data_IF_573316304903
#
_entry.id   IF_573316304903
#
_cell.length_a   1.000
_cell.length_b   1.000
_cell.length_c   1.000
_cell.angle_alpha   90.00
_cell.angle_beta   90.00
_cell.angle_gamma   90.00
#
_symmetry.space_group_name_H-M   'P 1'
#
loop_
_entity.id
_entity.type
_entity.pdbx_description
1 polymer ?
#
# COMPACT_ATOMS: atom_id res chain seq x y z
N UNK A 1 -25.92 -13.87 5.98
CA UNK A 1 -24.82 -14.55 7.16
C UNK A 1 -23.88 -15.81 6.33
N UNK A 2 -24.53 -16.82 5.99
CA UNK A 2 -24.10 -17.54 4.98
C UNK A 2 -23.03 -17.70 3.77
N UNK A 3 -22.77 -16.49 3.28
CA UNK A 3 -22.22 -16.28 2.54
C UNK A 3 -20.78 -15.23 3.26
N UNK A 4 -21.12 -14.65 4.09
CA UNK A 4 -19.97 -13.68 5.01
C UNK A 4 -19.53 -15.54 5.16
N UNK A 5 -19.94 -16.00 5.99
CA UNK A 5 -19.33 -16.68 6.83
C UNK A 5 -18.16 -17.95 5.60
N UNK A 6 -18.68 -17.96 4.80
CA UNK A 6 -18.10 -19.05 3.39
C UNK A 6 -16.75 -18.04 2.91
N UNK A 7 -16.89 -16.57 2.69
CA UNK A 7 -15.84 -15.66 2.23
C UNK A 7 -14.86 -15.35 3.45
N UNK A 8 -15.22 -15.58 4.59
CA UNK A 8 -13.97 -16.02 5.75
C UNK A 8 -13.70 -16.80 6.43
N UNK A 9 -14.44 -18.21 5.47
CA UNK A 9 -14.03 -19.72 6.12
C UNK A 9 -12.58 -19.69 4.47
N UNK A 10 -13.16 -19.00 3.36
CA UNK A 10 -12.18 -19.00 2.35
C UNK A 10 -10.66 -17.97 2.79
N UNK A 11 -10.85 -17.22 3.00
CA UNK A 11 -10.07 -15.95 3.26
C UNK A 11 -8.74 -16.99 4.64
N UNK A 12 -9.42 -17.47 5.33
CA UNK A 12 -8.73 -18.08 6.80
C UNK A 12 -8.38 -19.15 6.23
N UNK A 13 -8.75 -20.33 5.08
CA UNK A 13 -8.14 -21.73 5.33
C UNK A 13 -7.32 -21.57 3.89
N UNK A 14 -6.23 -22.15 4.03
CA UNK A 14 -4.93 -22.74 3.42
C UNK A 14 -4.92 -24.32 2.88
N UNK A 15 -5.33 -24.67 1.92
CA UNK A 15 -5.09 -26.54 1.81
C UNK A 15 -3.74 -26.28 0.75
N UNK A 16 -3.31 -27.00 1.90
CA UNK A 16 -1.62 -27.48 1.61
C UNK A 16 -1.80 -28.70 0.42
N UNK A 17 -1.48 -28.44 -0.54
CA UNK A 17 -0.98 -29.96 -1.48
C UNK A 17 0.09 -29.94 -0.72
N UNK A 18 0.21 -31.65 -0.84
CA UNK A 18 1.65 -32.26 -0.90
C UNK A 18 2.53 -32.64 -2.57
N UNK A 19 2.75 -32.27 -2.77
CA UNK A 19 3.41 -32.66 -4.30
C UNK A 19 4.53 -33.31 -4.11
N UNK A 20 5.28 -34.39 -5.32
CA UNK A 20 6.36 -34.90 -5.10
C UNK A 20 7.15 -33.55 -5.92
N UNK A 21 8.84 -33.60 -5.76
CA UNK A 21 9.21 -32.38 -6.05
C UNK A 21 10.59 -32.97 -6.24
N UNK A 22 11.38 -33.65 -7.47
CA UNK A 22 12.70 -33.77 -8.16
C UNK A 22 13.67 -32.46 -7.41
N UNK A 23 14.65 -32.73 -6.60
CA UNK A 23 16.07 -32.26 -6.62
C UNK A 23 17.26 -32.61 -7.52
N UNK A 24 17.76 -32.02 -7.79
CA UNK A 24 18.35 -31.86 -8.56
C UNK A 24 20.00 -31.78 -7.70
N UNK A 25 20.19 -32.47 -7.07
CA UNK A 25 22.15 -32.76 -5.85
C UNK A 25 23.11 -32.22 -7.31
N UNK A 26 23.46 -31.20 -6.71
CA UNK A 26 24.95 -31.30 -6.60
C UNK A 26 25.34 -31.77 -6.01
N UNK A 27 25.97 -33.23 -7.36
CA UNK A 27 27.16 -33.87 -7.53
C UNK A 27 26.83 -35.17 -7.84
N UNK A 28 26.00 -35.91 -7.67
CA UNK A 28 25.18 -37.21 -8.03
C UNK A 28 24.21 -36.88 -9.17
N UNK A 29 24.26 -37.62 -9.70
CA UNK A 29 22.56 -37.58 -10.66
C UNK A 29 21.76 -38.36 -9.70
N UNK A 30 21.28 -38.72 -9.27
CA UNK A 30 20.19 -39.03 -7.84
C UNK A 30 19.00 -38.06 -7.91
N UNK A 31 18.24 -38.31 -9.08
CA UNK A 31 16.91 -37.39 -8.45
C UNK A 31 16.02 -37.83 -7.30
N UNK A 32 16.54 -37.35 -5.97
CA UNK A 32 16.04 -37.49 -4.98
C UNK A 32 13.95 -37.04 -5.17
N UNK A 33 13.44 -38.04 -5.11
CA UNK A 33 11.81 -37.65 -4.54
C UNK A 33 11.89 -36.65 -3.66
N UNK A 34 11.15 -35.88 -3.05
CA UNK A 34 10.66 -35.35 -1.76
C UNK A 34 9.60 -34.92 -2.03
N UNK A 35 8.73 -35.18 -0.95
CA UNK A 35 7.60 -35.11 -0.74
C UNK A 35 7.43 -33.11 -0.23
N UNK A 36 6.96 -31.78 -1.03
CA UNK A 36 7.09 -30.81 -0.32
C UNK A 36 5.32 -29.81 -0.53
N UNK A 37 5.37 -29.10 0.68
CA UNK A 37 3.80 -28.26 0.39
C UNK A 37 3.73 -27.58 -1.18
N UNK A 38 2.98 -26.99 -1.12
CA UNK A 38 2.60 -26.35 -2.88
C UNK A 38 1.37 -25.58 -2.38
N UNK A 39 1.36 -24.59 -2.61
CA UNK A 39 0.07 -23.61 -2.81
C UNK A 39 0.01 -22.86 -4.00
N UNK A 40 0.78 -23.06 -5.31
CA UNK A 40 0.90 -22.88 -6.41
C UNK A 40 -0.69 -23.13 -7.19
N UNK A 41 -1.66 -23.74 -6.80
CA UNK A 41 -3.09 -23.29 -7.58
C UNK A 41 -4.09 -22.33 -6.31
N UNK A 42 -3.36 -21.80 -6.09
CA UNK A 42 -3.77 -20.29 -5.12
C UNK A 42 -3.54 -19.15 -5.56
N UNK A 43 -1.99 -19.35 -5.96
CA UNK A 43 -1.12 -17.59 -6.70
C UNK A 43 -0.72 -18.28 -7.80
N UNK A 44 -0.23 -19.14 -8.19
CA UNK A 44 0.66 -18.55 -9.67
C UNK A 44 -0.41 -17.97 -10.83
N UNK A 45 0.64 -17.32 -12.10
CA UNK A 45 -0.31 -16.70 -12.79
C UNK A 45 -1.48 -16.99 -13.45
N UNK A 46 -1.16 -18.56 -13.48
CA UNK A 46 -2.08 -19.10 -14.67
C UNK A 46 -3.15 -19.49 -14.18
N UNK A 47 -3.45 -20.30 -12.88
CA UNK A 47 -4.04 -21.01 -11.93
C UNK A 47 -4.90 -19.96 -10.80
N UNK A 48 -4.20 -18.75 -10.44
CA UNK A 48 -4.59 -17.75 -9.36
C UNK A 48 -6.15 -16.97 -9.97
N UNK A 49 -6.12 -17.02 -11.52
CA UNK A 49 -7.35 -16.26 -12.09
C UNK A 49 -8.78 -16.90 -10.88
N UNK A 50 -8.55 -18.27 -11.33
CA UNK A 50 -9.76 -18.56 -10.98
C UNK A 50 -9.72 -18.29 -9.35
N UNK A 51 -8.64 -18.33 -8.23
CA UNK A 51 -9.08 -18.27 -6.66
C UNK A 51 -9.44 -16.71 -6.75
N UNK A 52 -9.13 -15.82 -7.43
CA UNK A 52 -8.99 -14.41 -7.21
C UNK A 52 -10.81 -14.16 -7.65
N UNK A 53 -10.61 -14.52 -8.78
CA UNK A 53 -12.41 -14.38 -9.68
C UNK A 53 -13.32 -14.97 -8.05
N UNK A 54 -13.54 -15.41 -8.07
CA UNK A 54 -13.98 -17.06 -6.75
C UNK A 54 -13.97 -15.89 -5.65
N UNK A 55 -12.85 -15.74 -5.00
CA UNK A 55 -12.89 -14.72 -3.85
C UNK A 55 -13.69 -13.91 -4.11
N UNK A 56 -13.29 -12.61 -5.06
CA UNK A 56 -14.12 -11.39 -4.72
C UNK A 56 -15.79 -11.55 -5.41
N UNK A 57 -16.25 -13.08 -5.99
CA UNK A 57 -17.66 -12.97 -6.28
C UNK A 57 -17.99 -13.31 -4.37
N UNK A 58 -17.59 -14.07 -3.59
CA UNK A 58 -17.36 -14.55 -2.09
C UNK A 58 -17.59 -12.98 -1.47
N UNK A 59 -16.65 -12.34 -1.86
CA UNK A 59 -16.91 -10.81 -1.17
C UNK A 59 -17.93 -10.08 -0.98
N UNK A 60 -18.16 -10.34 -2.60
CA UNK A 60 -19.74 -9.00 -2.98
C UNK A 60 -20.85 -9.61 -2.49
N UNK A 61 -20.87 -10.93 -2.31
CA UNK A 61 -21.97 -11.66 -1.50
C UNK A 61 -21.80 -11.77 -0.15
N UNK A 62 -20.40 -11.56 0.41
CA UNK A 62 -20.64 -11.31 1.84
C UNK A 62 -20.93 -10.23 2.02
N UNK A 63 -20.81 -9.23 0.95
CA UNK A 63 -21.05 -7.61 1.22
C UNK A 63 -22.63 -7.59 1.34
N UNK A 64 -23.41 -7.99 0.54
CA UNK A 64 -24.98 -8.10 0.47
C UNK A 64 -25.53 -8.69 1.58
N UNK A 65 -25.14 -9.73 2.28
CA UNK A 65 -25.21 -10.54 3.68
C UNK A 65 -24.90 -9.69 4.97
N UNK A 66 -23.79 -8.40 4.41
CA UNK A 66 -23.92 -7.13 5.69
C UNK A 66 -24.95 -6.31 5.53
N UNK A 67 -24.85 -5.64 3.64
CA UNK A 67 -25.75 -4.43 4.00
C UNK A 67 -27.31 -4.97 4.44
N UNK A 68 -27.67 -6.33 4.50
CA UNK A 68 -28.87 -6.72 5.28
C UNK A 68 -29.00 -6.36 6.44
N UNK A 69 -28.21 -6.27 7.17
CA UNK A 69 -28.11 -6.03 8.99
C UNK A 69 -28.32 -4.35 9.44
N UNK A 70 -28.71 -4.94 10.29
CA UNK A 70 -28.67 -3.21 11.14
C UNK A 70 -27.25 -2.87 11.60
N UNK A 71 -27.12 -1.24 11.54
CA UNK A 71 -26.04 -0.71 11.55
C UNK A 71 -25.08 -1.33 13.18
N UNK A 72 -26.22 -1.44 14.28
CA UNK A 72 -25.38 -1.85 15.22
C UNK A 72 -25.00 -3.43 15.11
N UNK A 73 -25.43 -4.21 14.24
CA UNK A 73 -24.81 -5.70 13.61
C UNK A 73 -23.78 -5.49 13.00
N UNK A 74 -23.65 -4.67 12.21
CA UNK A 74 -23.19 -4.27 10.64
C UNK A 74 -21.94 -3.91 11.61
N UNK A 75 -21.66 -2.59 12.94
CA UNK A 75 -20.48 -2.42 13.54
C UNK A 75 -20.15 -3.14 14.22
N UNK A 76 -20.68 -4.42 14.48
CA UNK A 76 -20.13 -5.29 15.65
C UNK A 76 -19.42 -6.46 14.63
N UNK A 77 -19.40 -6.74 13.44
CA UNK A 77 -18.93 -7.58 12.40
C UNK A 77 -18.16 -6.63 12.16
N UNK A 78 -18.23 -5.48 11.68
CA UNK A 78 -17.00 -4.62 11.45
C UNK A 78 -15.47 -4.61 12.30
N UNK A 79 -15.88 -4.98 13.53
CA UNK A 79 -15.09 -5.02 14.75
C UNK A 79 -14.87 -6.46 14.97
N UNK A 80 -15.23 -7.26 14.71
CA UNK A 80 -14.68 -9.14 14.32
C UNK A 80 -13.57 -8.97 13.02
N UNK A 81 -13.99 -8.33 11.88
CA UNK A 81 -13.56 -8.18 10.70
C UNK A 81 -11.76 -7.65 11.21
N UNK A 82 -12.05 -6.53 11.55
CA UNK A 82 -10.77 -5.76 12.07
C UNK A 82 -9.88 -6.64 13.17
N UNK A 83 -10.35 -7.61 13.49
CA UNK A 83 -9.83 -8.45 14.41
C UNK A 83 -9.26 -9.59 13.73
N UNK A 84 -9.52 -9.82 12.63
CA UNK A 84 -9.38 -10.93 11.26
C UNK A 84 -8.03 -10.03 11.13
N UNK A 85 -8.31 -8.86 10.66
CA UNK A 85 -7.13 -8.10 9.94
C UNK A 85 -6.01 -8.24 10.63
N UNK A 86 -5.70 -8.06 12.41
CA UNK A 86 -5.17 -8.19 13.11
C UNK A 86 -4.00 -9.31 13.10
N UNK A 87 -4.93 -10.41 12.48
CA UNK A 87 -4.23 -12.01 12.59
C UNK A 87 -3.30 -12.19 11.01
N UNK A 88 -3.71 -11.37 10.46
CA UNK A 88 -2.57 -10.97 8.97
C UNK A 88 -1.48 -10.13 9.17
N UNK A 89 -1.61 -9.23 10.33
CA UNK A 89 -0.52 -8.80 10.42
C UNK A 89 0.58 -9.25 11.21
N UNK A 90 0.37 -9.84 12.09
CA UNK A 90 0.86 -10.90 13.24
C UNK A 90 1.26 -12.08 12.34
N UNK A 91 0.65 -12.93 11.30
CA UNK A 91 1.46 -13.52 10.60
C UNK A 91 2.61 -12.89 9.88
N UNK A 92 2.28 -11.61 9.76
CA UNK A 92 3.20 -10.88 8.36
C UNK A 92 4.58 -11.04 9.73
N UNK A 93 4.35 -10.47 10.65
CA UNK A 93 5.36 -10.07 11.66
C UNK A 93 6.15 -11.27 11.87
N UNK A 94 5.57 -12.34 12.16
CA UNK A 94 6.08 -13.72 12.22
C UNK A 94 7.21 -14.40 10.56
N UNK A 95 6.30 -13.92 10.10
CA UNK A 95 7.08 -14.26 8.45
C UNK A 95 8.51 -13.49 8.24
N UNK A 96 8.17 -12.20 8.83
CA UNK A 96 9.73 -11.34 8.64
C UNK A 96 10.71 -11.66 9.47
N UNK A 97 10.68 -12.73 10.82
CA UNK A 97 11.44 -13.08 11.26
C UNK A 97 11.79 -13.98 10.96
N UNK A 98 10.75 -14.94 9.82
CA UNK A 98 11.28 -15.98 9.98
C UNK A 98 12.16 -16.13 8.62
N UNK A 99 11.81 -15.48 7.21
CA UNK A 99 11.94 -15.35 6.36
C UNK A 99 13.21 -14.75 6.44
N UNK A 100 14.67 -15.76 5.22
CA UNK A 100 15.38 -15.22 4.76
C UNK A 100 15.57 -15.02 3.00
N UNK A 101 16.13 -14.24 2.21
CA UNK A 101 16.56 -13.98 1.15
C UNK A 101 17.44 -14.79 0.93
N UNK A 102 17.15 -15.49 -0.59
CA UNK A 102 18.47 -16.36 -1.50
C UNK A 102 17.81 -17.67 -0.18
N UNK A 103 17.49 -17.98 0.19
CA UNK A 103 17.58 -19.29 0.92
C UNK A 103 16.66 -20.47 0.42
N UNK A 104 17.26 -21.51 -0.64
CA UNK A 104 16.43 -22.51 -1.00
C UNK A 104 15.52 -23.77 -0.38
N UNK A 105 16.08 -23.58 0.99
CA UNK A 105 15.22 -24.82 1.74
C UNK A 105 15.21 -24.08 3.12
N UNK A 106 13.84 -23.87 3.57
CA UNK A 106 13.47 -23.35 5.11
C UNK A 106 13.33 -24.59 5.81
N UNK A 107 13.73 -24.39 7.82
CA UNK A 107 13.74 -25.82 8.62
C UNK A 107 12.19 -26.04 8.67
N UNK A 108 11.93 -27.30 8.84
CA UNK A 108 10.96 -28.09 8.81
C UNK A 108 10.03 -27.55 9.60
N UNK A 109 10.06 -26.76 10.49
CA UNK A 109 9.18 -26.33 11.60
C UNK A 109 8.94 -24.84 11.45
N UNK A 110 8.99 -24.09 10.09
CA UNK A 110 9.29 -22.75 9.22
C UNK A 110 7.16 -22.45 9.34
N UNK A 111 6.16 -23.31 8.89
CA UNK A 111 4.89 -23.38 9.52
C UNK A 111 4.26 -23.01 10.72
N UNK A 112 5.25 -23.46 11.16
CA UNK A 112 4.85 -23.21 12.92
C UNK A 112 5.71 -21.84 13.27
N UNK A 113 6.51 -22.06 13.25
CA UNK A 113 7.39 -20.17 13.46
C UNK A 113 6.71 -19.21 13.01
N UNK A 114 6.47 -19.20 11.75
CA UNK A 114 5.50 -18.53 11.12
C UNK A 114 3.76 -18.24 11.80
N UNK A 115 3.48 -19.39 12.58
CA UNK A 115 2.07 -19.33 12.98
C UNK A 115 1.04 -19.52 12.33
N UNK A 116 1.15 -20.33 11.29
CA UNK A 116 0.36 -20.47 9.97
C UNK A 116 -0.51 -21.05 10.45
N UNK A 117 -0.61 -22.26 11.38
CA UNK A 117 -1.47 -23.19 12.14
C UNK A 117 -2.60 -22.87 13.46
N UNK A 118 -1.58 -21.82 13.90
CA UNK A 118 -2.25 -20.85 15.25
C UNK A 118 -3.58 -19.79 14.23
N UNK A 119 -2.94 -19.15 13.09
CA UNK A 119 -3.56 -17.90 12.96
C UNK A 119 -4.63 -18.47 11.91
N UNK A 120 -4.69 -19.37 11.03
CA UNK A 120 -5.81 -19.57 10.48
C UNK A 120 -5.73 -21.41 10.50
N UNK A 121 -6.75 -21.57 9.12
CA UNK A 121 -7.04 -23.04 8.78
C UNK A 121 -6.39 -23.47 8.47
N UNK A 122 -5.32 -24.58 8.43
CA UNK A 122 -4.64 -25.01 7.46
C UNK A 122 -5.03 -26.49 7.45
N UNK A 123 -5.53 -26.78 5.88
CA UNK A 123 -5.66 -28.10 5.94
C UNK A 123 -4.40 -28.98 5.24
N UNK A 124 -4.31 -29.95 5.47
CA UNK A 124 -3.62 -31.24 5.33
C UNK A 124 -2.21 -30.93 5.63
N UNK A 125 -1.96 -30.04 7.08
CA UNK A 125 -0.70 -29.69 7.63
C UNK A 125 -0.38 -31.20 8.39
N UNK A 126 0.83 -31.63 8.07
CA UNK A 126 1.04 -32.67 8.80
C UNK A 126 1.86 -32.25 10.16
N UNK A 127 2.04 -33.12 11.00
CA UNK A 127 2.78 -32.93 12.17
C UNK A 127 4.06 -32.50 12.14
N UNK A 128 4.86 -31.52 12.73
CA UNK A 128 6.62 -31.09 12.61
C UNK A 128 7.24 -31.99 12.17
N UNK A 129 7.47 -32.69 12.75
CA UNK A 129 8.03 -34.29 12.49
C UNK A 129 8.26 -35.00 11.49
N UNK A 130 7.37 -34.56 10.15
CA UNK A 130 7.43 -35.16 9.31
C UNK A 130 8.18 -34.71 8.19
N UNK A 131 8.59 -35.03 7.30
CA UNK A 131 9.52 -35.24 6.45
C UNK A 131 9.59 -34.41 5.47
N UNK A 132 8.96 -33.65 5.35
CA UNK A 132 7.87 -32.55 4.51
C UNK A 132 9.11 -30.88 3.95
N UNK A 133 9.63 -30.94 2.95
CA UNK A 133 10.12 -30.01 2.16
C UNK A 133 9.27 -28.75 2.44
N UNK A 134 10.30 -27.89 2.66
CA UNK A 134 9.76 -26.31 2.39
C UNK A 134 10.77 -25.45 1.88
N UNK A 135 10.76 -25.37 0.24
CA UNK A 135 10.82 -24.74 -0.55
C UNK A 135 10.97 -23.20 -0.47
N UNK A 136 11.86 -22.27 -1.07
CA UNK A 136 11.44 -21.02 -1.43
C UNK A 136 10.09 -21.23 -2.27
N UNK A 137 10.15 -21.37 -3.18
CA UNK A 137 8.77 -21.32 -3.80
C UNK A 137 7.56 -21.98 -3.71
N UNK A 138 7.24 -22.67 -2.09
CA UNK A 138 6.39 -22.59 -1.30
C UNK A 138 6.00 -21.14 -0.22
N UNK A 139 7.46 -20.82 -0.16
CA UNK A 139 7.55 -19.61 0.97
C UNK A 139 6.61 -18.17 0.08
N UNK A 140 7.64 -18.19 -1.15
CA UNK A 140 6.58 -16.77 -1.91
C UNK A 140 5.32 -17.54 -2.31
N UNK A 141 5.03 -18.43 -2.62
CA UNK A 141 3.50 -18.84 -2.84
C UNK A 141 2.95 -18.38 -1.49
N UNK A 142 2.86 -18.58 -0.69
CA UNK A 142 2.36 -18.76 0.45
C UNK A 142 2.46 -17.02 1.35
N UNK A 143 3.45 -16.36 0.81
CA UNK A 143 3.23 -14.92 1.13
C UNK A 143 2.55 -14.06 0.12
N UNK A 144 2.04 -14.78 -1.28
CA UNK A 144 1.69 -14.17 -2.24
C UNK A 144 -0.22 -14.71 -2.01
N UNK A 145 -0.15 -15.57 -1.29
CA UNK A 145 -1.37 -16.22 -0.89
C UNK A 145 -2.22 -15.09 -0.05
N UNK A 146 -1.57 -14.72 1.23
CA UNK A 146 -1.89 -14.03 2.42
C UNK A 146 -1.70 -12.67 2.19
N UNK A 147 -1.31 -12.36 0.78
CA UNK A 147 -1.13 -11.22 0.38
C UNK A 147 -2.80 -10.74 -0.76
N UNK A 148 -2.47 -11.71 -1.26
CA UNK A 148 -4.30 -11.46 -1.93
C UNK A 148 -5.49 -11.66 -1.13
N UNK A 149 -5.63 -12.50 0.31
CA UNK A 149 -6.30 -12.43 0.97
C UNK A 149 -6.72 -11.46 1.69
N UNK A 150 -5.53 -10.91 2.10
CA UNK A 150 -5.68 -9.34 2.79
C UNK A 150 -6.02 -8.40 2.24
N UNK A 151 -5.76 -8.50 0.63
CA UNK A 151 -6.30 -7.49 -0.31
C UNK A 151 -8.17 -7.35 0.11
N UNK A 152 -8.37 -8.60 0.07
CA UNK A 152 -9.98 -8.72 -0.30
C UNK A 152 -10.95 -8.80 1.02
N UNK A 153 -9.82 -8.71 1.85
CA UNK A 153 -10.42 -8.44 3.36
C UNK A 153 -10.25 -7.18 4.07
N UNK A 154 -9.38 -6.33 3.26
CA UNK A 154 -9.65 -5.07 3.22
C UNK A 154 -10.06 -3.97 2.57
N UNK A 155 -10.94 -4.45 1.08
CA UNK A 155 -12.14 -4.30 0.09
C UNK A 155 -13.29 -4.25 1.20
N UNK A 156 -12.81 -5.52 1.63
CA UNK A 156 -14.66 -5.36 2.43
C UNK A 156 -15.08 -4.51 3.74
N UNK A 157 -13.71 -4.42 4.32
CA UNK A 157 -14.20 -3.53 5.94
C UNK A 157 -13.90 -2.15 5.11
N UNK A 158 -13.43 -1.97 3.75
CA UNK A 158 -13.74 -0.22 3.49
C UNK A 158 -14.99 -0.38 2.94
N UNK A 159 -15.65 -1.20 2.54
CA UNK A 159 -16.96 -1.69 1.56
C UNK A 159 -18.06 -1.18 2.65
N UNK A 160 -18.03 -1.61 3.91
CA UNK A 160 -18.65 -1.32 5.15
C UNK A 160 -18.57 -0.55 5.60
N UNK A 161 -17.31 -0.07 5.72
CA UNK A 161 -16.81 1.13 6.50
C UNK A 161 -17.46 2.57 5.77
N UNK A 162 -17.57 2.62 4.29
CA UNK A 162 -18.08 3.66 3.66
C UNK A 162 -19.41 3.28 3.47
N UNK A 163 -20.14 2.13 3.92
CA UNK A 163 -22.01 2.40 4.20
C UNK A 163 -22.04 3.01 5.65
N UNK A 164 -21.35 2.55 6.92
CA UNK A 164 -21.55 3.07 8.21
C UNK A 164 -20.77 4.20 8.37
N UNK A 165 -20.36 4.84 7.48
CA UNK A 165 -19.48 6.42 7.57
C UNK A 165 -19.50 7.02 6.08
N UNK A 166 -20.19 6.97 5.63
CA UNK A 166 -20.15 7.40 4.42
C UNK A 166 -20.07 8.55 4.61
N UNK A 167 -19.18 9.13 3.18
CA UNK A 167 -17.84 10.21 3.48
C UNK A 167 -18.66 11.09 3.12
N UNK A 168 -18.92 11.96 3.98
CA UNK A 168 -20.05 13.49 3.49
C UNK A 168 -19.41 13.78 1.83
N UNK A 169 -20.39 13.78 1.51
CA UNK A 169 -20.09 14.48 0.03
C UNK A 169 -19.80 15.57 0.05
N UNK A 170 -19.35 16.55 -0.66
CA UNK A 170 -18.78 17.78 -1.20
C UNK A 170 -19.70 18.50 -0.80
N UNK A 171 -21.09 18.20 -1.51
CA UNK A 171 -22.40 18.63 -1.77
C UNK A 171 -23.61 18.38 -0.38
N UNK A 172 -23.00 17.70 0.32
CA UNK A 172 -23.87 17.72 2.00
C UNK A 172 -23.35 18.24 2.87
N UNK A 173 -21.80 18.39 2.73
CA UNK A 173 -21.26 19.23 3.52
C UNK A 173 -21.26 20.97 3.29
N UNK A 174 -21.22 21.03 1.94
CA UNK A 174 -22.31 22.57 1.55
C UNK A 174 -23.50 22.77 1.82
N UNK A 175 -24.23 22.11 1.71
CA UNK A 175 -25.86 22.22 2.16
C UNK A 175 -26.02 22.28 3.99
N UNK A 176 -25.37 21.48 4.67
CA UNK A 176 -25.55 21.69 5.92
C UNK A 176 -24.83 22.83 6.67
N UNK A 177 -24.01 23.57 5.71
CA UNK A 177 -23.78 25.39 6.18
C UNK A 177 -25.01 26.22 5.46
N UNK A 178 -25.63 25.95 5.30
CA UNK A 178 -26.89 26.67 4.29
C UNK A 178 -28.15 26.53 5.04
N UNK A 179 -28.37 26.36 6.19
CA UNK A 179 -29.59 26.25 7.35
C UNK A 179 -29.20 26.65 8.67
N UNK A 180 -29.36 27.96 8.97
CA UNK A 180 -30.14 27.84 10.23
C UNK A 180 -31.12 28.96 9.28
N UNK A 181 -32.55 28.75 9.59
CA UNK A 181 -33.92 29.01 9.39
C UNK A 181 -33.31 30.48 9.86
N UNK A 182 -33.22 31.63 8.51
CA UNK A 182 -33.73 33.37 8.75
C UNK A 182 -35.06 33.40 8.69
N UNK A 183 -36.04 34.22 9.35
CA UNK A 183 -36.65 35.22 9.56
C UNK A 183 -37.18 35.83 11.20
N UNK A 184 -36.36 36.41 11.35
CA UNK A 184 -36.26 38.50 11.15
C UNK A 184 -35.77 38.74 12.03
N UNK A 185 -35.02 40.07 11.63
CA UNK A 185 -34.94 40.99 10.69
C UNK A 185 -34.13 42.19 11.47
N UNK A 186 -33.44 42.84 10.50
CA UNK A 186 -32.75 43.98 10.75
C UNK A 186 -31.46 43.91 10.14
N UNK A 187 -30.96 44.44 9.22
CA UNK A 187 -29.72 44.89 9.01
C UNK A 187 -28.94 45.82 9.45
N UNK A 188 -27.70 45.33 9.71
CA UNK A 188 -26.85 46.38 10.24
C UNK A 188 -25.23 46.35 10.02
N UNK A 189 -24.24 46.94 9.89
CA UNK A 189 -23.28 47.32 8.92
C UNK A 189 -22.03 47.07 9.93
N UNK A 190 -21.19 46.35 9.33
CA UNK A 190 -19.55 46.66 9.87
C UNK A 190 -18.99 45.75 10.97
N UNK A 191 -18.50 44.37 10.17
CA UNK A 191 -17.31 44.35 10.87
C UNK A 191 -16.22 43.46 9.88
N UNK A 192 -15.14 43.90 9.95
CA UNK A 192 -13.97 43.51 8.47
C UNK A 192 -13.96 42.17 8.40
N UNK A 193 -14.31 41.41 7.42
CA UNK A 193 -13.56 40.50 7.03
C UNK A 193 -12.25 39.72 7.25
N UNK A 194 -11.92 38.59 7.72
CA UNK A 194 -10.33 37.89 7.83
C UNK A 194 -10.77 37.32 6.24
N UNK A 195 -9.61 37.89 5.23
CA UNK A 195 -9.67 37.21 3.78
C UNK A 195 -10.07 36.25 3.87
N UNK A 196 -10.39 35.43 2.64
CA UNK A 196 -10.85 34.25 2.01
C UNK A 196 -9.27 33.85 1.76
N UNK A 197 -8.53 32.35 2.20
CA UNK A 197 -7.42 32.15 1.78
C UNK A 197 -7.48 31.29 0.74
N UNK A 198 -6.80 31.54 -0.24
CA UNK A 198 -6.93 30.64 -1.54
C UNK A 198 -6.32 29.30 -1.60
N UNK A 199 -5.23 29.13 -0.20
CA UNK A 199 -4.36 28.11 -0.55
C UNK A 199 -4.51 26.84 0.33
N UNK A 200 -5.77 26.60 0.78
CA UNK A 200 -6.17 25.61 1.33
C UNK A 200 -6.58 23.97 0.59
N UNK A 201 -5.62 23.39 0.90
CA UNK A 201 -5.55 22.24 -0.28
C UNK A 201 -4.41 21.99 -0.65
N UNK A 202 -3.18 22.76 -0.79
CA UNK A 202 -2.11 22.97 -1.54
C UNK A 202 -1.13 22.31 -0.67
N UNK A 203 0.25 21.19 -0.86
CA UNK A 203 0.96 21.31 -0.46
C UNK A 203 2.00 22.28 0.28
N UNK A 204 2.32 22.56 1.34
CA UNK A 204 3.61 23.56 2.18
C UNK A 204 4.69 22.52 2.70
N UNK A 205 5.77 23.16 2.02
CA UNK A 205 6.78 22.30 2.44
C UNK A 205 7.24 22.96 3.22
N UNK A 206 8.29 22.59 4.19
CA UNK A 206 8.79 22.62 6.08
C UNK A 206 10.35 23.15 5.13
N UNK A 207 10.57 25.13 5.32
CA UNK A 207 11.31 25.81 4.90
C UNK A 207 12.29 25.31 5.56
N UNK A 208 13.03 24.57 6.56
CA UNK A 208 13.83 23.69 7.23
C UNK A 208 14.75 22.78 6.01
N UNK A 209 13.82 22.18 5.02
CA UNK A 209 14.31 21.15 4.45
C UNK A 209 14.43 21.16 3.17
N UNK A 210 13.37 22.16 2.60
CA UNK A 210 13.08 22.77 1.22
C UNK A 210 14.61 22.88 0.14
N UNK A 211 15.67 23.18 1.20
CA UNK A 211 16.94 23.60 0.33
C UNK A 211 17.40 22.36 -0.06
N UNK A 212 17.46 21.35 0.59
CA UNK A 212 18.21 19.76 1.06
C UNK A 212 17.58 19.19 0.09
N UNK A 213 16.02 18.99 0.26
CA UNK A 213 15.23 18.54 -1.00
C UNK A 213 15.35 19.10 -2.43
N UNK A 214 15.53 20.49 -2.58
CA UNK A 214 15.59 20.92 -3.63
C UNK A 214 17.00 20.86 -4.68
N UNK A 215 18.07 20.35 -3.75
CA UNK A 215 19.53 20.61 -4.27
C UNK A 215 19.45 19.18 -4.73
N UNK A 216 18.58 18.01 -4.12
CA UNK A 216 18.84 16.44 -4.40
C UNK A 216 17.83 16.12 -5.50
N UNK A 217 16.61 16.75 -5.65
CA UNK A 217 15.60 16.26 -6.41
C UNK A 217 16.05 17.49 -7.96
N UNK A 218 17.26 18.52 -7.97
CA UNK A 218 17.22 18.82 -9.49
C UNK A 218 18.39 17.78 -9.72
N UNK A 219 19.09 17.13 -9.45
CA UNK A 219 19.98 15.56 -9.83
C UNK A 219 18.85 15.37 -11.42
N UNK A 220 18.01 15.23 -10.61
CA UNK A 220 16.57 14.43 -11.20
C UNK A 220 16.29 14.43 -12.63
N UNK A 221 16.02 16.47 -12.74
CA UNK A 221 15.87 17.16 -13.39
C UNK A 221 16.10 18.03 -14.57
N UNK A 222 16.39 17.97 -15.50
CA UNK A 222 17.22 19.04 -16.75
C UNK A 222 17.16 20.43 -15.67
N UNK A 223 18.39 21.07 -16.49
CA UNK A 223 18.42 22.74 -16.20
C UNK A 223 17.03 23.67 -16.69
N UNK A 224 16.20 23.20 -17.65
CA UNK A 224 15.69 23.76 -17.93
C UNK A 224 14.08 24.01 -17.29
N UNK A 225 14.27 22.98 -16.30
CA UNK A 225 13.45 22.41 -15.55
C UNK A 225 13.23 22.93 -14.16
N UNK A 226 14.86 23.50 -13.66
CA UNK A 226 15.11 23.72 -12.21
C UNK A 226 14.73 24.91 -11.57
N UNK A 227 14.22 26.02 -12.37
CA UNK A 227 13.97 27.20 -12.00
C UNK A 227 11.92 27.05 -11.84
N UNK A 228 11.29 26.21 -12.51
CA UNK A 228 9.97 26.02 -12.46
C UNK A 228 10.00 25.36 -11.16
N UNK A 229 10.86 24.04 -10.92
CA UNK A 229 11.04 22.77 -9.97
C UNK A 229 10.73 23.64 -8.18
N UNK A 230 11.98 24.84 -8.36
CA UNK A 230 12.47 25.58 -7.23
C UNK A 230 11.14 26.56 -6.83
N UNK A 231 10.76 27.36 -7.99
CA UNK A 231 9.38 28.20 -7.91
C UNK A 231 7.98 27.38 -7.42
N UNK A 232 7.53 26.19 -7.90
CA UNK A 232 6.49 25.16 -7.43
C UNK A 232 6.57 25.10 -6.03
N UNK A 233 8.01 24.52 -5.52
CA UNK A 233 8.16 23.69 -4.40
C UNK A 233 8.15 25.00 -3.17
N UNK A 234 8.55 26.25 -3.70
CA UNK A 234 9.10 27.39 -2.70
C UNK A 234 7.68 28.05 -2.56
N UNK A 235 7.20 28.50 -3.04
CA UNK A 235 6.10 29.21 -3.45
C UNK A 235 4.67 28.91 -4.20
N UNK A 236 4.47 27.89 -4.38
CA UNK A 236 3.38 27.11 -5.30
C UNK A 236 3.20 27.67 -6.51
N UNK A 237 4.04 28.21 -6.89
CA UNK A 237 3.66 28.92 -8.94
C UNK A 237 4.00 27.67 -9.39
N UNK A 238 2.71 27.50 -10.16
CA UNK A 238 2.39 26.61 -11.31
C UNK A 238 3.42 27.10 -12.68
N UNK A 239 3.97 25.75 -12.71
CA UNK A 239 5.22 25.90 -13.71
C UNK A 239 4.27 25.65 -15.55
N UNK A 240 4.77 26.22 -16.42
CA UNK A 240 4.21 26.40 -17.75
C UNK A 240 3.87 24.77 -18.49
N UNK A 241 4.84 24.18 -18.18
CA UNK A 241 4.84 23.01 -18.63
C UNK A 241 5.35 22.14 -17.80
N UNK A 242 4.47 21.00 -17.19
CA UNK A 242 4.86 19.43 -16.37
C UNK A 242 6.56 19.40 -15.99
N UNK A 243 6.97 19.31 -14.69
CA UNK A 243 8.03 18.84 -14.80
C UNK A 243 8.63 17.37 -15.13
N UNK A 244 9.62 17.05 -15.95
CA UNK A 244 9.54 15.89 -16.45
C UNK A 244 11.04 15.26 -15.20
N UNK A 245 10.70 14.16 -14.38
CA UNK A 245 11.68 14.00 -13.50
C UNK A 245 12.23 12.54 -14.21
N UNK A 246 13.37 12.38 -14.09
CA UNK A 246 14.26 11.57 -15.18
C UNK A 246 14.57 10.35 -14.30
N UNK A 247 13.72 9.51 -13.79
CA UNK A 247 13.44 8.52 -12.79
C UNK A 247 12.12 7.55 -12.91
N UNK A 248 12.24 6.30 -12.26
CA UNK A 248 11.05 5.22 -12.02
C UNK A 248 10.03 6.67 -11.08
N UNK A 249 9.17 6.59 -11.39
CA UNK A 249 7.77 7.38 -11.25
C UNK A 249 7.83 7.00 -9.69
N UNK A 250 7.77 5.71 -9.37
CA UNK A 250 8.13 5.41 -7.89
C UNK A 250 9.19 5.57 -7.12
N UNK A 251 9.91 6.19 -7.43
CA UNK A 251 11.17 6.99 -6.66
C UNK A 251 10.74 8.89 -6.58
N UNK A 252 9.69 9.38 -7.26
CA UNK A 252 9.48 10.59 -7.03
C UNK A 252 7.98 10.41 -5.99
N UNK A 253 7.02 10.01 -6.43
CA UNK A 253 5.79 9.49 -5.59
C UNK A 253 6.59 9.23 -4.05
N UNK A 254 7.49 8.33 -3.76
CA UNK A 254 8.04 7.82 -2.48
C UNK A 254 9.03 8.86 -1.95
N UNK A 255 9.37 9.94 -2.24
CA UNK A 255 10.21 11.00 -1.60
C UNK A 255 8.97 12.29 -1.13
N UNK A 256 7.70 12.13 -2.13
CA UNK A 256 7.12 12.97 -1.49
C UNK A 256 6.05 12.60 -0.34
N UNK A 257 5.93 10.85 -0.61
CA UNK A 257 5.19 10.45 0.44
C UNK A 257 5.96 10.62 2.07
N UNK A 258 7.20 9.98 1.82
CA UNK A 258 8.33 9.95 2.66
C UNK A 258 8.04 11.94 3.31
N UNK A 259 8.58 12.76 2.71
CA UNK A 259 7.82 13.82 3.35
C UNK A 259 6.48 14.21 3.94
N UNK A 260 5.68 13.82 3.36
CA UNK A 260 4.73 13.88 3.88
C UNK A 260 4.18 12.91 5.15
N UNK A 261 4.70 11.98 5.44
CA UNK A 261 4.98 11.19 6.20
C UNK A 261 5.56 11.67 7.87
N UNK A 262 6.47 12.47 7.19
CA UNK A 262 7.56 13.04 8.22
C UNK A 262 6.83 14.70 8.62
N UNK A 263 6.12 14.57 8.53
CA UNK A 263 4.93 16.06 8.61
C UNK A 263 6.17 17.20 8.25
N UNK A 264 6.79 16.60 6.88
CA UNK A 264 7.89 18.12 6.51
C UNK A 264 6.94 18.20 4.73
N UNK A 265 5.60 18.01 4.03
CA UNK A 265 4.73 18.78 3.70
C UNK A 265 3.71 18.38 4.52
N UNK A 266 2.88 19.55 4.58
CA UNK A 266 1.48 20.23 5.11
C UNK A 266 0.38 20.83 4.55
N UNK A 267 -0.84 21.22 5.24
CA UNK A 267 -1.49 22.04 4.36
C UNK A 267 -2.02 21.10 3.47
N UNK A 268 -2.18 19.81 3.25
CA UNK A 268 -2.76 19.03 1.87
C UNK A 268 -3.54 17.46 2.75
N UNK A 269 -3.41 16.85 2.28
CA UNK A 269 -4.28 15.53 2.42
C UNK A 269 -3.51 14.59 1.23
N UNK A 270 -3.23 13.15 1.58
CA UNK A 270 -2.10 12.66 0.86
C UNK A 270 -3.05 12.33 -0.46
N UNK A 271 -4.45 12.27 -0.67
CA UNK A 271 -5.39 12.48 -2.20
C UNK A 271 -5.36 13.77 -2.50
N UNK A 272 -4.84 14.38 -1.88
CA UNK A 272 -4.92 16.00 -2.84
C UNK A 272 -3.15 16.05 -2.81
N UNK A 273 -2.22 15.34 -2.09
CA UNK A 273 -0.83 15.45 -2.86
C UNK A 273 -0.85 14.15 -4.11
N UNK A 274 -1.20 13.30 -3.89
CA UNK A 274 -1.27 12.66 -5.10
C UNK A 274 -1.95 13.55 -6.71
N UNK A 275 -3.04 14.56 -6.30
CA UNK A 275 -3.49 15.33 -7.37
C UNK A 275 -2.38 15.99 -7.67
N UNK A 276 -2.05 16.44 -6.55
CA UNK A 276 -1.17 17.48 -6.87
C UNK A 276 0.04 16.99 -7.52
N UNK A 277 0.62 15.94 -7.77
CA UNK A 277 1.83 15.31 -7.97
C UNK A 277 1.35 15.13 -9.41
N UNK A 278 0.24 14.49 -9.96
CA UNK A 278 0.04 14.32 -11.19
C UNK A 278 -0.11 15.54 -12.15
N UNK A 279 -0.65 16.38 -11.32
CA UNK A 279 -0.85 17.44 -12.13
C UNK A 279 0.26 18.69 -12.90
N UNK A 280 1.34 18.16 -11.62
CA UNK A 280 2.68 18.92 -12.09
C UNK A 280 3.95 18.28 -12.65
N UNK A 281 3.75 17.02 -12.11
CA UNK A 281 5.11 16.47 -13.10
C UNK A 281 4.40 14.73 -13.82
N UNK A 282 5.97 14.92 -14.76
CA UNK A 282 6.05 13.30 -15.35
C UNK A 282 6.85 12.71 -14.77
N UNK A 283 6.79 11.51 -15.23
CA UNK A 283 8.16 10.40 -15.08
C UNK A 283 8.96 9.74 -15.96
N UNK A 284 10.39 9.75 -16.99
CA UNK A 284 11.14 9.10 -17.86
C UNK A 284 11.92 8.41 -17.57
N UNK A 285 12.05 7.03 -17.60
CA UNK A 285 12.95 5.90 -17.68
C UNK A 285 13.73 5.84 -18.68
N UNK A 286 13.37 6.45 -19.36
CA UNK A 286 14.53 6.75 -20.74
C UNK A 286 13.60 8.01 -21.90
N UNK A 287 13.38 7.94 -23.22
CA UNK A 287 13.15 9.64 -23.49
C UNK A 287 11.67 9.31 -23.74
N UNK A 288 11.04 8.97 -23.14
CA UNK A 288 9.26 9.05 -23.48
C UNK A 288 8.82 9.69 -21.96
N UNK A 289 8.19 10.71 -21.99
CA UNK A 289 7.41 10.88 -20.53
C UNK A 289 6.24 10.37 -20.71
N UNK A 290 6.04 10.02 -19.50
CA UNK A 290 4.64 9.12 -18.92
C UNK A 290 3.82 9.97 -17.69
N UNK A 291 2.97 9.68 -17.96
CA UNK A 291 1.74 10.45 -16.81
C UNK A 291 1.17 9.40 -15.50
N UNK A 292 1.59 10.27 -14.76
CA UNK A 292 0.88 9.17 -13.76
C UNK A 292 -0.69 8.99 -13.60
N UNK A 293 -1.46 8.13 -13.22
CA UNK A 293 -2.38 7.84 -13.16
C UNK A 293 -2.65 7.57 -11.60
N UNK A 294 -4.17 8.20 -11.15
CA UNK A 294 -4.68 8.47 -9.97
C UNK A 294 -4.56 7.48 -9.09
N UNK A 295 -5.26 6.37 -9.58
CA UNK A 295 -5.01 4.69 -8.58
C UNK A 295 -3.54 4.31 -8.84
N UNK A 296 -2.48 4.70 -10.23
CA UNK A 296 -1.09 4.62 -9.16
C UNK A 296 -0.15 5.25 -8.40
N UNK A 297 -0.58 6.51 -8.24
CA UNK A 297 -0.01 7.16 -7.52
C UNK A 297 -0.71 6.90 -5.89
N UNK A 298 -2.16 6.60 -5.79
CA UNK A 298 -2.69 6.01 -4.06
C UNK A 298 -1.43 4.39 -4.23
N UNK A 299 -1.46 3.91 -5.01
CA UNK A 299 -1.04 2.52 -4.79
C UNK A 299 0.60 2.97 -4.34
N UNK A 300 1.11 4.06 -4.07
CA UNK A 300 2.24 4.28 -3.36
C UNK A 300 2.55 4.77 -2.15
N UNK A 301 1.64 6.15 -2.24
CA UNK A 301 1.56 7.12 -1.04
C UNK A 301 0.30 6.93 0.00
N UNK A 302 -0.67 6.15 -0.72
CA UNK A 302 -1.94 6.17 0.44
C UNK A 302 -2.05 4.42 0.89
N UNK A 303 -1.62 3.72 -0.29
CA UNK A 303 -2.03 2.08 0.36
C UNK A 303 -1.12 1.18 0.58
N UNK A 304 0.54 1.47 0.17
CA UNK A 304 1.44 0.84 0.19
C UNK A 304 1.71 0.13 -0.30
N UNK A 305 0.48 -0.45 -1.63
CA UNK A 305 0.56 -1.70 -2.09
C UNK A 305 1.67 -1.47 -3.32
N UNK A 306 2.10 -0.48 -3.51
CA UNK A 306 3.70 -0.65 -4.41
C UNK A 306 4.79 0.40 -3.76
N UNK A 307 5.43 -0.70 -3.05
CA UNK A 307 6.16 0.19 -2.27
C UNK A 307 7.82 0.63 -3.01
N UNK A 308 8.48 1.30 -3.27
CA UNK A 308 10.05 1.92 -3.73
C UNK A 308 11.03 1.05 -3.20
N UNK A 309 11.46 -0.20 -3.88
CA UNK A 309 12.41 -0.43 -3.88
C UNK A 309 13.74 -0.06 -3.83
N UNK A 310 13.85 0.97 -4.67
CA UNK A 310 15.01 1.84 -4.80
C UNK A 310 14.66 3.50 -4.20
N UNK A 311 14.30 3.84 -3.23
CA UNK A 311 13.82 5.28 -3.02
C UNK A 311 15.58 5.96 -3.13
N UNK A 312 15.27 7.45 -3.72
CA UNK A 312 16.19 8.28 -3.63
C UNK A 312 16.29 9.16 -2.62
N UNK A 313 15.89 8.87 -1.40
CA UNK A 313 16.23 9.24 -0.34
C UNK A 313 15.71 8.72 1.03
N UNK A 314 16.03 9.05 1.93
CA UNK A 314 15.14 8.79 3.63
C UNK A 314 15.17 9.59 4.53
N UNK A 315 13.87 9.96 4.94
CA UNK A 315 13.99 10.99 6.09
C UNK A 315 14.08 10.27 6.88
N UNK A 316 15.64 10.87 7.99
CA UNK A 316 15.59 10.50 8.81
C UNK A 316 15.09 11.31 10.17
N UNK A 317 14.43 10.76 11.35
CA UNK A 317 14.25 12.03 12.27
C UNK A 317 14.82 11.59 13.77
N UNK A 318 15.95 12.28 13.79
CA UNK A 318 16.85 11.82 15.96
C UNK A 318 16.30 13.06 16.12
N UNK A 319 16.16 13.36 17.42
CA UNK A 319 15.86 14.19 18.23
C UNK A 319 15.22 14.98 18.10
N UNK A 320 13.78 14.46 17.41
CA UNK A 320 12.93 15.80 16.71
C UNK A 320 13.81 16.97 15.08
N UNK A 321 14.73 16.62 14.96
CA UNK A 321 15.40 17.10 13.83
C UNK A 321 15.06 15.85 12.79
N UNK A 322 14.59 16.35 11.72
CA UNK A 322 14.62 15.50 10.36
C UNK A 322 15.39 15.76 9.61
N UNK A 323 16.06 14.92 9.27
CA UNK A 323 17.12 15.55 7.55
C UNK A 323 17.24 14.10 6.44
N UNK A 324 16.92 14.86 5.45
CA UNK A 324 17.10 14.10 4.28
C UNK A 324 18.63 13.71 3.89
N UNK A 325 18.36 11.96 3.58
CA UNK A 325 20.04 11.37 3.33
C UNK A 325 19.35 11.07 1.78
N UNK A 326 20.06 11.61 0.97
CA UNK A 326 20.36 10.85 -0.42
C UNK A 326 20.94 9.23 -0.45
N UNK A 327 19.58 8.27 -0.68
CA UNK A 327 20.38 6.66 -0.97
C UNK A 327 20.99 6.99 -1.95
N UNK A 328 22.44 6.73 -1.75
CA UNK A 328 23.42 6.67 -2.64
C UNK A 328 23.55 5.00 -3.46
N UNK A 329 23.16 5.16 -4.96
CA UNK A 329 23.85 3.70 -5.46
C UNK A 329 24.76 3.82 -5.44
N UNK A 330 25.66 2.98 -4.28
CA UNK A 330 27.23 1.87 -4.70
C UNK A 330 27.29 1.74 -6.64
N UNK A 331 27.85 2.74 -7.52
CA UNK A 331 27.96 2.14 -8.63
C UNK A 331 28.59 1.26 -8.27
N UNK A 332 28.63 -0.25 -8.41
CA UNK A 332 29.43 -1.27 -8.83
C UNK A 332 30.06 -1.14 -10.16
N UNK A 333 31.37 -0.92 -10.30
CA UNK A 333 32.45 -1.32 -11.11
C UNK A 333 32.21 -0.14 -12.21
N UNK A 334 32.64 0.95 -12.18
CA UNK A 334 33.67 0.99 -13.46
C UNK A 334 34.70 1.39 -13.58
N UNK A 335 35.23 -0.09 -13.70
CA UNK A 335 36.87 -0.54 -13.95
C UNK A 335 36.98 -0.34 -15.30
N UNK A 336 38.19 0.52 -15.86
CA UNK A 336 38.59 0.69 -16.84
C UNK A 336 38.76 -0.94 -17.69
#
# INVERSE_FOLDING_TARGET
MQNLATFLTRLQTFDLRIITKGELQNRIKEEEQKQAYSLVHETQYYKSFSYKSETRVLKDTALIDLLSLNDISIKRELAQLKKLKERFKLFWTNFQQSYREFQTEYPRSYIFSIGLDRLFIVRNLQPDHSDIFIGDEFVESLSDSVKLREIFLNELINDIEETLYPKETFEEWKAKQKSPETNKSISTDLSAKVPFNEDAGLPKFNELITGDFLQLMKIYFSEAHHIGLTALINAGVKPENQLIFKGNGNQLADAFKQLYEANLIVGCKKSELEKWIAQHFLYATGDVPKEYTEGWLSSVISTDTKYCKSPIMEVLIKEKISTIIPTVRNKKNSKY
#
